data_IF_930768170217
#
_entry.id   IF_930768170217
#
_cell.length_a   1.000
_cell.length_b   1.000
_cell.length_c   1.000
_cell.angle_alpha   90.00
_cell.angle_beta   90.00
_cell.angle_gamma   90.00
#
_symmetry.space_group_name_H-M   'P 1'
#
loop_
_entity.id
_entity.type
_entity.pdbx_description
1 polymer ?
#
# COMPACT_ATOMS: atom_id res chain seq x y z
N UNK A 1 -3.24 27.67 -4.54
CA UNK A 1 -2.27 26.80 -3.30
C UNK A 1 -1.34 25.99 -4.50
N UNK A 2 0.19 26.75 -4.05
CA UNK A 2 1.06 26.31 -5.07
C UNK A 2 1.37 25.45 -5.87
N UNK A 3 1.71 24.68 -6.39
CA UNK A 3 1.72 23.50 -7.64
C UNK A 3 2.82 22.35 -6.64
N UNK A 4 3.83 23.24 -6.47
CA UNK A 4 4.99 21.96 -5.64
C UNK A 4 4.46 21.76 -4.04
N UNK A 5 3.09 22.53 -3.14
CA UNK A 5 2.84 22.16 -2.21
C UNK A 5 1.86 21.01 -2.41
N UNK A 6 1.12 20.95 -3.64
CA UNK A 6 0.06 19.70 -3.87
C UNK A 6 1.11 18.34 -3.98
N UNK A 7 1.57 18.57 -4.94
CA UNK A 7 2.52 17.14 -5.27
C UNK A 7 3.32 16.97 -4.01
N UNK A 8 3.83 17.77 -3.12
CA UNK A 8 4.51 17.37 -1.94
C UNK A 8 3.12 16.73 -1.23
N UNK A 9 1.81 16.77 -1.12
CA UNK A 9 0.51 16.64 0.25
C UNK A 9 0.21 15.27 -0.92
N UNK A 10 0.17 14.98 -2.34
CA UNK A 10 0.07 14.15 -2.68
C UNK A 10 0.95 12.53 -2.64
N UNK A 11 2.66 13.30 -2.39
CA UNK A 11 3.26 12.37 -2.60
C UNK A 11 3.42 11.61 -1.09
N UNK A 12 3.32 12.69 -0.11
CA UNK A 12 3.03 12.27 1.30
C UNK A 12 1.60 11.24 2.03
N UNK A 13 0.49 11.52 1.33
CA UNK A 13 -0.66 10.66 1.21
C UNK A 13 -0.50 9.81 0.71
N UNK A 14 0.25 9.28 -1.09
CA UNK A 14 0.18 8.08 -1.44
C UNK A 14 1.01 7.10 -0.81
N UNK A 15 2.10 7.79 -0.20
CA UNK A 15 3.17 6.74 0.63
C UNK A 15 2.26 6.74 2.17
N UNK A 16 1.87 7.79 2.48
CA UNK A 16 1.30 7.00 4.36
C UNK A 16 0.11 5.92 3.43
N UNK A 17 -0.75 5.89 3.10
CA UNK A 17 -2.01 5.16 1.86
C UNK A 17 -1.25 3.41 2.21
N UNK A 18 0.39 3.53 1.19
CA UNK A 18 0.52 2.24 0.89
C UNK A 18 1.08 1.73 2.54
N UNK A 19 2.15 2.74 3.26
CA UNK A 19 2.48 2.02 4.64
C UNK A 19 1.10 1.23 5.68
N UNK A 20 0.47 2.26 5.43
CA UNK A 20 -1.10 1.71 6.21
C UNK A 20 -1.82 0.44 5.65
N UNK A 21 -1.96 0.46 4.63
CA UNK A 21 -2.14 -0.48 3.35
C UNK A 21 -1.47 -1.77 4.33
N UNK A 22 -0.15 -1.41 4.24
CA UNK A 22 0.93 -2.90 4.33
C UNK A 22 0.54 -3.62 6.01
N UNK A 23 0.82 -2.44 6.61
CA UNK A 23 0.39 -2.58 8.23
C UNK A 23 -0.92 -3.24 8.23
N UNK A 24 -2.09 -2.70 7.58
CA UNK A 24 -3.34 -3.56 7.66
C UNK A 24 -3.16 -5.17 7.29
N UNK A 25 -2.98 -5.58 6.07
CA UNK A 25 -2.42 -6.50 5.42
C UNK A 25 -1.89 -7.46 6.37
N UNK A 26 -0.42 -7.47 6.69
CA UNK A 26 0.41 -8.08 7.78
C UNK A 26 -0.39 -7.97 9.18
N UNK A 27 -1.43 -7.53 9.86
CA UNK A 27 -1.87 -7.06 10.52
C UNK A 27 -3.32 -8.65 10.04
N UNK A 28 -3.94 -8.18 8.94
CA UNK A 28 -4.52 -9.26 8.88
C UNK A 28 -4.65 -10.89 8.58
N UNK A 29 -2.94 -11.29 7.88
CA UNK A 29 -2.48 -12.26 7.43
C UNK A 29 -1.87 -12.74 9.28
N UNK A 30 -1.74 -11.72 9.96
CA UNK A 30 -0.85 -12.64 11.10
C UNK A 30 -1.92 -12.73 11.81
N UNK A 31 -3.18 -12.44 11.83
CA UNK A 31 -4.58 -12.95 12.55
C UNK A 31 -5.09 -14.55 11.81
N UNK A 32 -5.03 -14.47 10.72
CA UNK A 32 -5.36 -15.82 9.89
C UNK A 32 -4.44 -16.31 10.01
N UNK A 33 -3.13 -16.04 9.69
CA UNK A 33 -2.38 -17.41 9.49
C UNK A 33 -1.38 -17.99 11.07
N UNK A 34 -1.64 -17.68 11.95
CA UNK A 34 -0.71 -17.81 13.10
C UNK A 34 -1.78 -18.05 13.92
N UNK A 35 -3.10 -17.54 13.89
CA UNK A 35 -4.37 -18.68 14.83
C UNK A 35 -4.82 -19.91 13.91
N UNK A 36 -4.94 -19.94 12.38
CA UNK A 36 -5.45 -21.15 12.29
C UNK A 36 -5.30 -22.18 12.42
N UNK A 37 -3.76 -22.78 12.80
CA UNK A 37 -3.08 -23.61 13.50
C UNK A 37 -3.91 -24.21 14.65
N UNK A 38 -4.11 -23.32 15.17
CA UNK A 38 -4.73 -23.45 16.62
C UNK A 38 -6.03 -23.51 16.83
N UNK A 39 -6.74 -22.68 15.83
CA UNK A 39 -8.60 -22.22 16.58
C UNK A 39 -9.19 -23.06 15.37
N UNK A 40 -8.64 -23.71 14.12
CA UNK A 40 -9.77 -23.75 12.93
C UNK A 40 -9.95 -25.48 13.42
N UNK A 41 -11.14 -25.40 13.70
CA UNK A 41 -11.94 -26.47 13.89
C UNK A 41 -12.99 -26.07 12.54
N UNK A 42 -12.22 -27.04 11.57
CA UNK A 42 -13.55 -27.37 10.10
C UNK A 42 -13.82 -28.39 10.11
N UNK A 43 -15.21 -28.65 9.83
CA UNK A 43 -15.99 -29.73 9.40
C UNK A 43 -16.26 -30.17 7.78
N UNK A 44 -16.23 -28.98 6.95
CA UNK A 44 -16.08 -28.78 5.83
C UNK A 44 -14.41 -28.44 5.34
N UNK A 45 -14.84 -28.38 4.08
CA UNK A 45 -13.09 -27.93 2.88
C UNK A 45 -12.26 -27.00 3.29
N UNK A 46 -13.75 -25.94 2.93
CA UNK A 46 -12.95 -24.90 2.73
C UNK A 46 -12.94 -23.26 3.48
N UNK A 47 -13.43 -24.35 5.24
CA UNK A 47 -13.46 -23.05 6.85
C UNK A 47 -11.89 -23.00 7.45
N UNK A 48 -11.36 -22.12 6.44
CA UNK A 48 -9.61 -21.69 6.94
C UNK A 48 -9.36 -20.55 7.05
N UNK A 49 -10.71 -19.78 6.87
CA UNK A 49 -10.95 -18.46 7.50
C UNK A 49 -10.85 -18.15 8.55
N UNK A 50 -10.84 -17.71 9.43
CA UNK A 50 -10.80 -17.39 11.43
C UNK A 50 -11.32 -15.85 10.84
N UNK A 51 -11.08 -14.80 10.50
CA UNK A 51 -11.65 -13.55 10.23
C UNK A 51 -13.01 -13.44 9.63
N UNK A 52 -13.62 -14.74 9.18
CA UNK A 52 -15.45 -14.67 8.95
C UNK A 52 -15.73 -16.32 9.65
N UNK A 53 -14.68 -16.30 11.15
CA UNK A 53 -15.34 -17.46 11.76
C UNK A 53 -16.71 -17.33 12.68
N UNK A 54 -17.12 -18.43 12.55
CA UNK A 54 -18.45 -18.25 13.49
C UNK A 54 -18.38 -19.24 14.87
N UNK A 55 -18.78 -18.70 15.69
CA UNK A 55 -18.77 -19.02 17.00
C UNK A 55 -19.90 -19.68 17.33
N UNK A 56 -19.65 -21.32 18.23
CA UNK A 56 -20.98 -21.78 18.57
C UNK A 56 -20.71 -22.19 20.35
N UNK A 57 -21.90 -22.95 20.92
CA UNK A 57 -21.24 -22.64 22.37
C UNK A 57 -20.50 -23.92 22.70
N UNK A 58 -19.36 -24.51 21.82
CA UNK A 58 -18.37 -25.72 22.16
C UNK A 58 -17.34 -25.46 20.84
N UNK A 59 -17.61 -24.86 20.10
CA UNK A 59 -17.09 -24.69 18.94
C UNK A 59 -16.35 -23.66 17.85
N UNK A 60 -15.46 -23.27 17.12
CA UNK A 60 -14.81 -22.03 16.69
C UNK A 60 -14.55 -22.71 15.36
N UNK A 61 -15.51 -22.09 14.54
CA UNK A 61 -15.27 -22.61 12.91
C UNK A 61 -15.13 -21.23 11.97
N UNK A 62 -14.21 -21.69 11.29
CA UNK A 62 -13.54 -20.38 10.37
C UNK A 62 -14.95 -20.41 9.04
N UNK A 63 -14.68 -19.47 8.30
CA UNK A 63 -15.40 -19.04 7.50
C UNK A 63 -14.69 -19.58 6.11
N UNK A 64 -15.71 -19.56 4.71
CA UNK A 64 -15.07 -19.73 4.08
C UNK A 64 -13.64 -18.77 3.23
N UNK A 65 -12.74 -19.26 2.94
CA UNK A 65 -10.88 -19.03 2.46
C UNK A 65 -10.76 -17.87 1.64
N UNK A 66 -11.87 -17.82 1.12
CA UNK A 66 -12.19 -16.52 -0.42
C UNK A 66 -12.02 -15.39 0.15
N UNK A 67 -13.22 -15.39 1.16
CA UNK A 67 -13.20 -14.30 2.19
C UNK A 67 -11.39 -13.08 2.48
N UNK A 68 -10.94 -14.65 3.39
CA UNK A 68 -9.63 -14.51 3.82
C UNK A 68 -8.73 -14.10 2.63
N UNK A 69 -8.37 -14.01 1.82
CA UNK A 69 -8.04 -14.51 0.44
C UNK A 69 -8.09 -12.92 0.20
N UNK A 70 -9.44 -12.28 -0.37
CA UNK A 70 -10.51 -11.03 -0.05
C UNK A 70 -9.43 -9.97 0.22
N UNK A 71 -9.51 -10.42 1.92
CA UNK A 71 -9.60 -9.12 2.92
C UNK A 71 -8.22 -8.94 3.07
N UNK A 72 -6.96 -9.97 2.71
CA UNK A 72 -6.00 -9.71 2.80
C UNK A 72 -4.99 -9.21 1.93
N UNK A 73 -5.55 -9.89 0.82
CA UNK A 73 -4.89 -9.61 -0.53
C UNK A 73 -5.45 -8.38 -1.34
N UNK A 74 -6.96 -7.97 -0.97
CA UNK A 74 -7.13 -7.20 -1.70
C UNK A 74 -6.54 -5.32 -1.78
N UNK A 75 -5.69 -5.64 -1.04
CA UNK A 75 -4.91 -4.20 -0.39
C UNK A 75 -4.04 -4.22 -1.13
N UNK A 76 -3.58 -4.89 -2.07
CA UNK A 76 -2.19 -5.24 -2.83
C UNK A 76 -2.51 -3.87 -4.33
N UNK A 77 -3.83 -3.62 -4.82
CA UNK A 77 -3.55 -3.07 -5.67
C UNK A 77 -3.67 -1.32 -4.88
N UNK A 78 -3.95 -1.08 -3.75
CA UNK A 78 -3.63 -0.19 -3.28
C UNK A 78 -2.51 0.63 -2.52
N UNK A 79 -1.92 -0.67 -2.62
CA UNK A 79 -0.47 -0.85 -1.93
C UNK A 79 0.39 -0.08 -3.23
N UNK A 80 0.16 -1.11 -4.51
CA UNK A 80 0.80 -0.49 -5.59
C UNK A 80 1.28 0.69 -6.13
N UNK A 81 -0.75 1.27 -6.12
CA UNK A 81 -0.78 2.61 -7.08
C UNK A 81 -0.01 3.56 -5.72
N UNK A 82 -0.04 3.43 -4.33
CA UNK A 82 0.17 3.84 -3.55
C UNK A 82 1.34 4.20 -3.70
N UNK A 83 2.21 3.39 -3.70
CA UNK A 83 4.05 3.18 -4.06
C UNK A 83 4.41 4.20 -5.81
N UNK A 84 3.75 3.84 -6.23
CA UNK A 84 3.87 4.17 -7.70
C UNK A 84 3.54 6.25 -8.37
N UNK A 85 2.61 6.56 -7.61
CA UNK A 85 2.06 7.84 -6.81
C UNK A 85 2.60 8.89 -6.55
N UNK A 86 3.40 7.66 -5.15
CA UNK A 86 3.73 8.57 -4.28
C UNK A 86 5.10 9.07 -4.37
N UNK A 87 5.51 7.60 -5.08
CA UNK A 87 7.16 7.63 -5.96
C UNK A 87 7.13 9.09 -6.88
N UNK A 88 5.92 8.82 -7.56
CA UNK A 88 5.86 9.85 -8.89
C UNK A 88 5.84 11.39 -8.53
N UNK A 89 5.06 11.46 -7.65
CA UNK A 89 4.49 13.25 -6.76
C UNK A 89 5.82 13.20 -6.21
N UNK A 90 6.36 12.55 -5.43
CA UNK A 90 7.83 12.68 -4.27
C UNK A 90 9.08 13.30 -5.56
N UNK A 91 8.95 12.41 -6.92
CA UNK A 91 10.56 12.78 -7.49
C UNK A 91 10.19 14.05 -8.26
N UNK A 92 9.13 14.67 -8.57
CA UNK A 92 8.93 15.85 -8.97
C UNK A 92 9.16 17.20 -7.86
N UNK A 93 8.86 16.34 -6.73
CA UNK A 93 9.41 17.73 -5.24
C UNK A 93 10.60 17.64 -4.90
N UNK A 94 11.43 16.42 -5.58
CA UNK A 94 12.59 16.42 -5.11
C UNK A 94 13.61 17.07 -6.14
N UNK A 95 13.13 16.52 -7.89
CA UNK A 95 14.04 16.94 -8.85
C UNK A 95 13.46 18.38 -9.21
N UNK A 96 14.11 19.07 -8.92
CA UNK A 96 13.46 20.84 -9.48
C UNK A 96 14.10 21.03 -10.55
N UNK A 97 13.48 21.50 -11.77
CA UNK A 97 13.44 21.90 -12.99
C UNK A 97 14.45 22.48 -13.32
N UNK A 98 15.64 22.49 -12.84
CA UNK A 98 16.69 22.80 -13.42
C UNK A 98 17.37 22.73 -14.80
N UNK A 99 16.17 21.93 -15.60
CA UNK A 99 16.69 21.96 -17.25
C UNK A 99 15.81 22.93 -18.22
N UNK A 100 15.07 23.73 -17.26
CA UNK A 100 14.62 24.96 -17.87
C UNK A 100 16.05 26.45 -18.00
N UNK A 101 16.84 26.50 -17.25
CA UNK A 101 18.09 27.39 -17.20
C UNK A 101 18.71 26.68 -18.30
N UNK A 102 18.45 27.26 -19.47
CA UNK A 102 19.30 27.14 -21.25
C UNK A 102 20.53 27.59 -20.32
N UNK A 103 22.01 26.80 -20.79
CA UNK A 103 23.14 26.82 -20.60
C UNK A 103 23.44 28.40 -21.44
N UNK A 104 23.11 29.50 -20.87
CA UNK A 104 23.71 30.53 -22.07
C UNK A 104 25.28 30.45 -22.53
N UNK A 105 24.95 30.10 -23.52
CA UNK A 105 25.98 29.77 -24.40
C UNK A 105 26.56 31.27 -25.13
N UNK A 106 26.18 32.09 -24.97
CA UNK A 106 26.27 34.04 -25.22
C UNK A 106 27.23 34.40 -24.48
N UNK A 107 27.45 33.86 -23.26
CA UNK A 107 29.12 34.40 -22.72
C UNK A 107 30.21 34.19 -22.84
N UNK A 108 30.61 32.90 -23.68
CA UNK A 108 31.77 33.03 -23.92
C UNK A 108 32.20 33.55 -24.96
N UNK A 109 31.65 33.94 -25.75
CA UNK A 109 31.82 34.15 -27.42
C UNK A 109 32.06 35.97 -27.22
N UNK A 110 31.83 36.18 -26.32
CA UNK A 110 32.31 38.14 -25.26
C UNK A 110 33.34 37.61 -25.44
N UNK A 111 34.28 36.67 -24.81
CA UNK A 111 35.81 37.02 -24.14
C UNK A 111 37.03 36.94 -25.37
N UNK A 112 36.18 36.68 -26.62
CA UNK A 112 37.34 36.68 -27.45
C UNK A 112 36.87 37.89 -28.55
#
# INVERSE_FOLDING_TARGET
>A
MNGERVEQILSVLYISCAILSVMSLTCLVTAWQYWAWTLDVCISVDCDCILYSVNTFSTFMGGDIKFCYFGVYGLSPAILFGLCLGGYHGYRVCINKNLDTPVRIYDDISRY
#
